data_IF_041972386934
#
_entry.id   IF_041972386934
#
_cell.length_a   1.000
_cell.length_b   1.000
_cell.length_c   1.000
_cell.angle_alpha   90.00
_cell.angle_beta   90.00
_cell.angle_gamma   90.00
#
_symmetry.space_group_name_H-M   'P 1'
#
loop_
_entity.id
_entity.type
_entity.pdbx_description
1 polymer ?
#
# COMPACT_ATOMS: atom_id res chain seq x y z
N UNK A 1 -30.72 -16.06 -6.77
CA UNK A 1 -29.52 -15.67 -6.33
C UNK A 1 -30.33 -14.64 -5.11
N UNK A 2 -29.73 -14.28 -4.10
CA UNK A 2 -30.28 -13.63 -3.04
C UNK A 2 -29.65 -11.68 -3.57
N UNK A 3 -30.81 -10.77 -3.34
CA UNK A 3 -30.22 -9.63 -4.18
C UNK A 3 -28.91 -8.85 -3.14
N UNK A 4 -28.87 -9.19 -1.94
CA UNK A 4 -27.48 -8.73 -1.56
C UNK A 4 -26.15 -8.90 -2.38
N UNK A 5 -26.27 -10.28 -3.00
CA UNK A 5 -24.91 -10.13 -3.88
C UNK A 5 -24.97 -8.97 -5.41
N UNK A 6 -25.99 -9.00 -5.77
CA UNK A 6 -26.20 -7.61 -6.83
C UNK A 6 -25.69 -6.12 -6.00
N UNK A 7 -25.92 -5.62 -5.32
CA UNK A 7 -25.77 -5.22 -4.09
C UNK A 7 -24.58 -4.71 -4.09
N UNK A 8 -23.74 -5.79 -3.75
CA UNK A 8 -22.49 -5.97 -3.36
C UNK A 8 -21.43 -6.15 -4.64
N UNK A 9 -21.90 -6.38 -5.64
CA UNK A 9 -21.27 -6.16 -6.82
C UNK A 9 -21.69 -5.01 -7.32
N UNK A 10 -22.26 -4.33 -7.57
CA UNK A 10 -22.68 -2.77 -7.41
C UNK A 10 -21.44 -2.20 -7.02
N UNK A 11 -21.10 -2.19 -5.54
CA UNK A 11 -20.60 -1.10 -4.62
C UNK A 11 -19.16 -1.84 -5.04
N UNK A 12 -18.50 -2.96 -5.15
CA UNK A 12 -17.56 -3.16 -5.90
C UNK A 12 -16.76 -3.16 -6.96
N UNK A 13 -17.84 -3.02 -8.10
CA UNK A 13 -18.03 -2.21 -9.00
C UNK A 13 -17.45 -0.39 -9.37
N UNK A 14 -17.99 0.07 -8.38
CA UNK A 14 -18.12 1.41 -7.98
C UNK A 14 -17.05 2.14 -7.21
N UNK A 15 -16.59 1.44 -6.53
CA UNK A 15 -15.47 1.56 -5.74
C UNK A 15 -13.74 1.14 -6.61
N UNK A 16 -14.25 0.18 -7.50
CA UNK A 16 -12.99 0.26 -8.36
C UNK A 16 -12.55 0.82 -9.37
N UNK A 17 -13.80 1.05 -10.43
CA UNK A 17 -13.93 2.43 -10.81
C UNK A 17 -13.64 3.65 -10.91
N UNK A 18 -14.10 4.73 -9.51
CA UNK A 18 -13.57 5.56 -8.60
C UNK A 18 -12.30 5.55 -8.26
N UNK A 19 -11.39 4.16 -7.54
CA UNK A 19 -10.04 4.04 -7.48
C UNK A 19 -9.31 4.41 -8.75
N UNK A 20 -9.66 4.07 -9.73
CA UNK A 20 -8.87 3.70 -10.97
C UNK A 20 -9.15 4.45 -12.30
N UNK A 21 -10.09 5.32 -12.40
CA UNK A 21 -10.73 6.41 -13.51
C UNK A 21 -9.91 7.21 -13.87
N UNK A 22 -9.08 7.65 -12.97
CA UNK A 22 -8.29 9.19 -12.95
C UNK A 22 -7.13 8.51 -12.48
N UNK A 23 -6.49 7.63 -12.14
CA UNK A 23 -5.66 7.24 -11.10
C UNK A 23 -4.21 7.82 -11.91
N UNK A 24 -3.58 7.76 -12.72
CA UNK A 24 -1.88 8.10 -13.34
C UNK A 24 -2.27 9.75 -12.54
N UNK A 25 -3.30 10.58 -12.83
CA UNK A 25 -3.15 12.03 -12.65
C UNK A 25 -3.37 12.71 -11.12
N UNK A 26 -4.41 11.86 -10.30
CA UNK A 26 -4.68 11.67 -9.26
C UNK A 26 -3.18 10.91 -8.28
N UNK A 27 -3.00 10.06 -8.83
CA UNK A 27 -1.11 9.66 -7.88
C UNK A 27 -0.72 10.10 -7.76
N UNK A 28 -0.23 10.97 -6.38
CA UNK A 28 0.79 11.22 -5.97
C UNK A 28 1.42 10.97 -5.07
N UNK A 29 2.81 10.97 -5.24
CA UNK A 29 3.92 9.97 -4.38
C UNK A 29 4.64 11.02 -3.21
N UNK A 30 4.11 10.05 -1.92
CA UNK A 30 4.62 11.12 -0.63
C UNK A 30 5.69 10.78 -0.90
N UNK A 31 6.00 11.44 0.17
CA UNK A 31 7.75 11.40 1.08
C UNK A 31 7.92 10.45 1.68
N UNK A 32 7.10 9.86 2.40
CA UNK A 32 6.61 8.48 3.05
C UNK A 32 6.96 7.20 2.18
N UNK A 33 5.89 7.37 0.97
CA UNK A 33 6.16 6.20 -0.23
C UNK A 33 7.50 6.22 -0.34
N UNK A 34 7.99 7.28 -0.88
CA UNK A 34 9.66 7.48 -1.54
C UNK A 34 10.90 6.68 -0.38
N UNK A 35 10.54 7.18 0.33
CA UNK A 35 11.17 6.78 1.55
C UNK A 35 11.24 5.09 1.60
N UNK A 36 9.77 4.52 2.13
CA UNK A 36 10.01 3.52 2.00
C UNK A 36 10.01 2.12 1.27
N UNK A 37 9.91 2.89 -0.27
CA UNK A 37 9.98 2.20 -1.60
C UNK A 37 12.07 2.24 -1.34
N UNK A 38 12.86 3.04 -1.34
CA UNK A 38 14.59 2.95 -0.87
C UNK A 38 14.44 2.23 0.08
N UNK A 39 13.79 2.23 1.28
CA UNK A 39 13.76 1.21 1.99
C UNK A 39 13.74 -0.41 1.65
N UNK A 40 12.69 -0.51 0.84
CA UNK A 40 12.68 -1.90 0.81
C UNK A 40 13.85 -2.49 -0.48
N UNK A 41 14.02 -1.76 -1.23
CA UNK A 41 15.31 -1.66 -2.16
C UNK A 41 16.37 -2.18 -1.52
N UNK A 42 17.13 -1.20 -0.50
CA UNK A 42 17.88 -1.52 0.43
C UNK A 42 17.80 -2.99 1.06
N UNK A 43 17.07 -3.22 1.29
CA UNK A 43 16.13 -4.95 2.13
C UNK A 43 17.01 -6.04 1.37
N UNK A 44 16.13 -5.44 -0.10
CA UNK A 44 16.39 -6.86 -1.24
C UNK A 44 18.03 -6.53 -1.74
N UNK A 45 18.56 -5.53 -1.39
CA UNK A 45 20.28 -5.59 -1.48
C UNK A 45 21.08 -5.62 -0.89
N UNK A 46 20.41 -5.44 0.87
CA UNK A 46 21.92 -5.71 1.13
C UNK A 46 21.61 -6.78 2.36
N UNK A 47 20.30 -7.38 2.66
CA UNK A 47 19.85 -8.30 3.38
C UNK A 47 19.29 -7.79 5.16
N UNK A 48 19.21 -6.22 4.74
CA UNK A 48 19.03 -5.45 6.29
C UNK A 48 17.72 -5.45 6.32
N UNK A 49 16.91 -6.17 7.04
CA UNK A 49 15.69 -6.54 7.54
C UNK A 49 15.24 -5.43 8.81
N UNK A 50 14.37 -4.72 8.83
CA UNK A 50 14.23 -3.81 10.26
C UNK A 50 13.22 -4.63 10.54
N UNK A 51 13.26 -4.60 12.31
CA UNK A 51 12.16 -5.03 12.96
C UNK A 51 11.05 -4.29 12.94
N UNK A 52 10.62 -2.71 12.66
CA UNK A 52 10.06 -1.69 12.94
C UNK A 52 9.05 -2.00 11.67
N UNK A 53 8.26 -1.61 11.30
CA UNK A 53 7.42 -1.35 10.56
C UNK A 53 7.48 0.39 10.08
N UNK A 54 6.41 1.07 9.03
CA UNK A 54 6.79 1.99 8.53
C UNK A 54 6.31 3.27 9.34
N UNK A 55 6.78 4.27 8.81
CA UNK A 55 6.93 5.25 9.72
C UNK A 55 5.79 6.53 9.08
N UNK A 56 4.99 7.26 9.67
CA UNK A 56 4.15 8.07 9.00
C UNK A 56 4.30 9.76 9.55
N UNK A 57 5.00 10.56 8.52
CA UNK A 57 5.48 11.70 8.77
C UNK A 57 6.78 11.32 9.83
N UNK A 58 6.37 12.42 10.80
CA UNK A 58 7.79 12.17 11.83
C UNK A 58 6.93 11.41 13.11
N UNK A 59 6.30 10.02 12.73
CA UNK A 59 6.03 9.52 13.90
C UNK A 59 6.50 8.31 13.72
N UNK A 60 7.06 7.67 14.91
CA UNK A 60 7.32 6.14 14.48
C UNK A 60 6.46 5.58 15.53
N UNK A 61 5.94 4.45 14.22
CA UNK A 61 5.03 3.48 15.16
C UNK A 61 5.82 2.11 15.61
N UNK A 62 5.26 1.74 17.24
CA UNK A 62 5.51 0.19 17.35
C UNK A 62 5.12 -0.72 16.29
N UNK A 63 5.20 -1.17 15.60
CA UNK A 63 4.05 -1.49 14.60
C UNK A 63 5.65 -2.84 14.00
N UNK A 64 4.91 -3.99 13.55
CA UNK A 64 6.00 -4.90 12.77
C UNK A 64 6.02 -4.65 11.78
N UNK A 65 7.12 -5.11 10.75
CA UNK A 65 7.74 -4.77 9.66
C UNK A 65 6.54 -5.36 8.32
N UNK A 66 5.36 -6.08 8.85
CA UNK A 66 4.85 -6.51 8.28
C UNK A 66 4.33 -6.05 6.42
N UNK A 67 4.36 -4.35 6.47
CA UNK A 67 3.77 -3.73 5.34
C UNK A 67 5.02 -3.91 4.77
N UNK A 68 6.32 -4.00 4.78
CA UNK A 68 7.22 -3.86 3.83
C UNK A 68 7.63 -5.58 3.14
N UNK A 69 7.13 -6.55 3.79
CA UNK A 69 7.12 -7.76 3.00
C UNK A 69 5.92 -7.86 1.95
N UNK A 70 5.14 -7.32 2.46
CA UNK A 70 3.38 -7.16 1.06
C UNK A 70 3.96 -6.18 0.24
N UNK A 71 5.00 -5.07 0.77
CA UNK A 71 5.50 -4.24 -0.49
C UNK A 71 6.53 -5.10 -1.52
N UNK A 72 7.55 -6.04 -0.93
CA UNK A 72 8.17 -6.81 -1.93
C UNK A 72 7.54 -7.70 -2.24
N UNK A 73 6.62 -8.45 -1.99
CA UNK A 73 5.41 -9.69 -2.79
C UNK A 73 4.83 -8.45 -4.16
N UNK A 74 4.10 -7.81 -3.53
CA UNK A 74 3.47 -6.76 -4.85
C UNK A 74 4.73 -5.98 -5.97
N UNK A 75 5.57 -6.16 -5.45
CA UNK A 75 6.81 -5.33 -6.24
C UNK A 75 6.92 -6.53 -7.45
#
# INVERSE_FOLDING_TARGET
>A
MPWSLWILGAILILGIFLRTYEFRDWMTFNPDQARDAILVQNMMKNDEWPMMGPQAGNKVFKVGPMFYYFEIISA
#
